data_IF_766147527761
#
_entry.id   IF_766147527761
#
_cell.length_a   1.000
_cell.length_b   1.000
_cell.length_c   1.000
_cell.angle_alpha   90.00
_cell.angle_beta   90.00
_cell.angle_gamma   90.00
#
_symmetry.space_group_name_H-M   'P 1'
#
loop_
_entity.id
_entity.type
_entity.pdbx_description
1 polymer ?
#
# COMPACT_ATOMS: atom_id res chain seq x y z
N UNK A 1 -33.41 -17.38 59.84
CA UNK A 1 -32.53 -19.01 59.50
C UNK A 1 -31.00 -17.86 59.15
N UNK A 2 -30.25 -17.87 59.85
CA UNK A 2 -28.74 -17.97 59.10
C UNK A 2 -28.22 -18.62 59.32
N UNK A 3 -26.94 -19.79 57.84
CA UNK A 3 -26.42 -20.10 58.31
C UNK A 3 -24.96 -20.36 57.64
N UNK A 4 -24.28 -19.93 58.64
CA UNK A 4 -22.82 -19.51 57.95
C UNK A 4 -22.17 -20.63 57.82
N UNK A 5 -21.20 -20.48 57.18
CA UNK A 5 -20.08 -21.49 56.73
C UNK A 5 -18.69 -20.45 56.70
N UNK A 6 -17.84 -20.77 57.99
CA UNK A 6 -16.35 -20.83 58.00
C UNK A 6 -15.51 -22.05 58.13
N UNK A 7 -14.54 -21.97 57.64
CA UNK A 7 -13.19 -22.75 57.81
C UNK A 7 -11.89 -22.40 57.06
N UNK A 8 -11.11 -21.70 57.32
CA UNK A 8 -9.49 -21.94 58.36
C UNK A 8 -8.47 -23.04 57.83
N UNK A 9 -7.44 -22.59 57.63
CA UNK A 9 -6.42 -23.53 57.75
C UNK A 9 -5.49 -22.96 56.37
N UNK A 10 -4.30 -22.54 56.44
CA UNK A 10 -3.19 -22.07 57.15
C UNK A 10 -1.67 -23.51 57.22
N UNK A 11 -0.67 -22.77 56.68
CA UNK A 11 0.35 -23.06 56.55
C UNK A 11 1.11 -24.65 56.02
N UNK A 12 2.19 -25.21 55.38
CA UNK A 12 3.81 -24.88 56.16
C UNK A 12 4.64 -24.77 54.59
N UNK A 13 5.64 -24.10 54.93
CA UNK A 13 6.80 -23.69 54.41
C UNK A 13 7.75 -24.76 54.92
N UNK A 14 8.50 -25.57 53.46
CA UNK A 14 9.90 -25.98 53.66
C UNK A 14 10.71 -25.53 52.00
N UNK A 15 12.01 -25.15 52.64
CA UNK A 15 12.98 -25.53 51.29
C UNK A 15 13.88 -25.62 53.03
N UNK A 16 14.90 -26.31 53.16
CA UNK A 16 15.79 -26.31 51.65
C UNK A 16 17.24 -27.77 51.44
N UNK A 17 17.83 -27.89 50.38
CA UNK A 17 18.51 -28.38 50.46
C UNK A 17 20.01 -28.19 49.65
N UNK A 18 20.80 -28.14 49.95
CA UNK A 18 22.14 -27.86 49.32
C UNK A 18 22.94 -29.45 49.43
N UNK A 19 24.20 -29.43 48.44
CA UNK A 19 25.02 -30.36 48.10
C UNK A 19 25.79 -29.65 46.69
N UNK A 20 26.85 -29.06 46.55
CA UNK A 20 28.30 -29.46 47.28
C UNK A 20 28.40 -31.13 46.32
N UNK A 21 29.27 -30.71 45.17
CA UNK A 21 30.25 -31.20 44.37
C UNK A 21 31.14 -30.49 43.54
N UNK A 22 32.57 -30.55 43.91
CA UNK A 22 33.71 -29.94 43.38
C UNK A 22 34.16 -30.55 42.05
N UNK A 23 35.60 -29.57 41.28
CA UNK A 23 36.47 -29.71 40.66
C UNK A 23 36.58 -30.94 39.71
N UNK A 24 37.03 -30.15 38.97
CA UNK A 24 37.95 -30.35 37.79
C UNK A 24 38.71 -28.89 36.74
N UNK A 25 39.70 -28.58 36.78
CA UNK A 25 40.93 -27.83 36.19
C UNK A 25 40.90 -29.25 34.86
N UNK A 26 40.86 -28.39 33.64
CA UNK A 26 42.16 -28.82 32.58
C UNK A 26 41.57 -27.50 31.40
N UNK A 27 43.26 -26.39 31.26
CA UNK A 27 44.26 -26.30 30.54
C UNK A 27 43.97 -25.40 29.36
N UNK A 28 43.98 -24.35 29.38
CA UNK A 28 44.35 -23.35 27.71
C UNK A 28 45.61 -22.76 27.97
N UNK A 29 46.44 -23.48 26.65
CA UNK A 29 47.48 -22.54 26.71
C UNK A 29 47.47 -21.08 26.04
N UNK A 30 48.69 -20.17 26.46
CA UNK A 30 49.09 -19.00 26.37
C UNK A 30 49.70 -18.81 24.48
N UNK A 31 49.07 -17.84 23.89
CA UNK A 31 50.15 -17.77 22.85
C UNK A 31 51.27 -16.76 22.78
N UNK A 32 52.45 -17.34 22.74
CA UNK A 32 53.81 -16.10 22.56
C UNK A 32 53.85 -15.04 22.08
N UNK A 33 54.82 -14.43 22.25
CA UNK A 33 55.00 -12.70 21.88
C UNK A 33 56.02 -13.14 20.42
N UNK A 34 55.88 -12.21 19.61
CA UNK A 34 56.75 -12.45 18.44
C UNK A 34 56.61 -11.61 17.67
N UNK A 35 57.83 -10.38 18.52
CA UNK A 35 58.58 -9.16 17.76
C UNK A 35 59.49 -9.81 16.87
N UNK A 36 59.12 -9.03 15.39
CA UNK A 36 60.12 -9.12 14.36
C UNK A 36 59.98 -7.44 13.27
N UNK A 37 60.59 -6.69 13.86
CA UNK A 37 61.79 -5.66 12.64
C UNK A 37 60.88 -4.71 11.44
N UNK A 38 60.94 -3.80 11.68
CA UNK A 38 60.51 -2.68 10.86
C UNK A 38 61.35 -3.22 9.50
N UNK A 39 61.22 -2.30 8.28
CA UNK A 39 62.07 -1.40 7.51
C UNK A 39 61.51 0.05 6.90
N UNK A 40 62.20 0.39 7.42
CA UNK A 40 62.36 1.87 6.80
C UNK A 40 61.40 1.93 5.09
N UNK A 41 60.89 3.24 4.82
CA UNK A 41 61.01 3.97 3.61
C UNK A 41 60.40 5.38 3.58
N UNK A 42 60.64 6.09 3.74
CA UNK A 42 60.57 7.42 2.41
C UNK A 42 58.96 8.11 2.91
N UNK A 43 59.05 9.44 2.87
CA UNK A 43 57.62 10.21 3.41
C UNK A 43 57.58 10.86 1.88
N UNK A 44 56.67 10.51 1.33
CA UNK A 44 55.61 11.30 0.05
C UNK A 44 54.45 11.92 0.53
N UNK A 45 54.82 13.60 0.67
CA UNK A 45 54.02 14.38 1.17
C UNK A 45 52.48 14.08 0.01
N UNK A 46 52.02 13.67 0.30
CA UNK A 46 50.09 13.41 -0.16
C UNK A 46 49.16 14.97 0.78
N UNK A 47 49.55 16.34 0.08
CA UNK A 47 48.61 17.01 0.30
C UNK A 47 47.19 16.59 0.56
N UNK A 48 46.34 16.09 0.94
CA UNK A 48 45.36 16.30 1.74
C UNK A 48 44.35 17.61 1.47
N UNK A 49 44.13 18.28 0.64
CA UNK A 49 43.10 18.92 0.36
C UNK A 49 41.48 18.80 0.92
N UNK A 50 41.21 19.40 2.10
CA UNK A 50 39.88 18.97 2.63
C UNK A 50 38.90 18.79 1.53
N UNK A 51 38.09 17.58 1.12
CA UNK A 51 36.78 17.56 0.69
C UNK A 51 35.62 18.27 0.94
N UNK A 52 35.56 19.31 0.14
CA UNK A 52 34.31 19.81 0.33
C UNK A 52 33.14 19.19 0.21
N UNK A 53 32.43 20.02 0.94
CA UNK A 53 31.15 19.05 1.24
C UNK A 53 29.85 19.06 -0.70
N UNK A 54 29.70 17.68 -0.95
CA UNK A 54 29.49 17.18 -2.26
C UNK A 54 28.09 18.00 -2.21
N UNK A 55 27.52 19.47 -2.91
CA UNK A 55 26.53 19.99 -3.19
C UNK A 55 25.83 18.93 -3.67
N UNK A 56 24.65 18.42 -2.94
CA UNK A 56 23.66 17.45 -3.85
C UNK A 56 22.96 18.60 -4.45
N UNK A 57 23.03 18.66 -5.88
CA UNK A 57 22.42 18.92 -7.12
C UNK A 57 21.10 18.52 -7.00
N UNK A 58 19.87 19.27 -6.08
CA UNK A 58 18.83 19.24 -5.74
C UNK A 58 18.17 19.82 -7.18
N UNK A 59 17.35 18.82 -7.75
CA UNK A 59 16.82 19.52 -8.52
C UNK A 59 16.22 20.31 -8.50
N UNK A 60 15.53 21.65 -9.23
CA UNK A 60 15.38 22.39 -9.29
C UNK A 60 13.66 22.02 -8.72
N UNK A 61 12.84 21.34 -9.42
CA UNK A 61 12.11 20.56 -9.49
C UNK A 61 11.34 20.04 -8.13
N UNK A 62 12.37 19.22 -7.21
CA UNK A 62 11.87 18.96 -6.52
C UNK A 62 11.90 19.57 -5.29
N UNK A 63 12.87 20.60 -5.00
CA UNK A 63 12.80 21.66 -4.47
C UNK A 63 11.55 22.87 -3.94
N UNK A 64 10.86 22.97 -5.88
CA UNK A 64 9.36 23.51 -5.50
C UNK A 64 8.68 22.73 -4.73
N UNK A 65 8.76 21.55 -5.29
CA UNK A 65 7.74 20.41 -4.93
C UNK A 65 7.70 20.09 -2.99
N UNK A 66 8.93 20.04 -2.54
CA UNK A 66 8.89 20.15 -1.12
C UNK A 66 8.27 21.62 -0.68
N UNK A 67 8.83 22.60 -1.10
CA UNK A 67 8.04 23.79 -0.80
C UNK A 67 6.38 24.14 -0.60
N UNK A 68 6.00 23.03 -1.88
CA UNK A 68 4.33 23.03 -1.98
C UNK A 68 3.51 22.13 -0.57
N UNK A 69 4.55 20.87 -0.46
CA UNK A 69 4.47 20.06 0.55
C UNK A 69 4.29 20.56 1.84
N UNK A 70 5.26 21.53 2.37
CA UNK A 70 5.02 21.97 3.76
C UNK A 70 4.23 23.02 3.58
N UNK A 71 4.28 23.97 2.96
CA UNK A 71 2.91 24.56 2.86
C UNK A 71 1.91 23.67 2.78
N UNK A 72 1.19 22.87 2.24
CA UNK A 72 -0.10 22.63 2.23
C UNK A 72 0.03 21.53 3.79
N UNK A 73 0.66 20.89 4.35
CA UNK A 73 1.13 20.31 5.33
C UNK A 73 0.70 21.02 6.70
N UNK A 74 1.17 22.41 6.59
CA UNK A 74 0.87 23.20 7.87
C UNK A 74 -0.61 23.20 8.09
N UNK A 75 -1.19 23.73 6.38
CA UNK A 75 -2.46 23.70 6.53
C UNK A 75 -3.47 22.81 7.24
N UNK A 76 -3.19 21.58 6.52
CA UNK A 76 -3.66 19.87 6.58
C UNK A 76 -3.59 20.06 8.35
N UNK A 77 -2.57 20.32 8.90
CA UNK A 77 -2.13 20.13 10.36
C UNK A 77 -3.01 21.06 11.19
N UNK A 78 -3.22 22.51 10.50
CA UNK A 78 -4.04 23.16 11.55
C UNK A 78 -5.22 22.97 11.30
N UNK A 79 -6.15 22.41 10.05
CA UNK A 79 -7.21 22.15 9.94
C UNK A 79 -7.89 21.08 10.83
N UNK A 80 -7.16 20.17 11.54
CA UNK A 80 -7.44 19.47 12.48
C UNK A 80 -8.50 18.89 12.16
N UNK A 81 -8.51 17.35 10.97
CA UNK A 81 -9.75 16.37 10.58
C UNK A 81 -10.00 15.60 11.76
N UNK A 82 -11.12 15.14 11.67
CA UNK A 82 -11.56 14.30 12.58
C UNK A 82 -11.48 13.29 12.12
N UNK A 83 -11.72 13.04 11.04
CA UNK A 83 -11.50 11.72 10.03
C UNK A 83 -10.59 11.64 8.70
N UNK A 84 -9.16 11.19 9.09
CA UNK A 84 -9.06 11.03 7.85
C UNK A 84 -8.84 9.90 6.80
N UNK A 85 -8.79 10.34 5.63
CA UNK A 85 -9.20 9.41 4.23
C UNK A 85 -7.83 8.81 3.90
N UNK A 86 -7.61 7.84 4.30
CA UNK A 86 -6.09 6.85 3.15
C UNK A 86 -6.16 7.33 2.05
N UNK A 87 -4.60 8.19 1.30
CA UNK A 87 -4.72 8.07 -0.06
C UNK A 87 -4.73 6.92 -0.59
N UNK A 88 -5.25 7.19 -1.44
CA UNK A 88 -5.74 5.92 -2.82
C UNK A 88 -5.17 6.34 -4.19
N UNK A 89 -4.42 6.03 -4.54
CA UNK A 89 -3.92 6.36 -6.16
C UNK A 89 -3.58 7.60 -6.28
N UNK A 90 -2.85 7.95 -5.50
CA UNK A 90 -2.28 9.75 -5.66
C UNK A 90 -2.52 10.36 -7.49
N UNK A 91 -1.89 9.71 -8.27
CA UNK A 91 -1.73 9.92 -9.40
C UNK A 91 -3.23 10.22 -10.37
N UNK A 92 -3.61 9.10 -9.86
CA UNK A 92 -5.07 8.97 -10.77
C UNK A 92 -5.95 10.61 -9.91
N UNK A 93 -5.86 10.69 -8.46
CA UNK A 93 -6.01 12.10 -7.83
C UNK A 93 -5.76 13.32 -8.39
N UNK A 94 -3.94 13.91 -8.68
CA UNK A 94 -3.66 14.84 -9.01
C UNK A 94 -4.21 15.00 -10.56
N UNK A 95 -4.22 14.01 -11.15
CA UNK A 95 -4.42 14.08 -12.92
C UNK A 95 -6.28 14.69 -13.16
N UNK A 96 -7.07 13.84 -11.84
CA UNK A 96 -8.15 14.56 -12.02
C UNK A 96 -8.70 15.61 -11.28
N UNK A 97 -7.94 16.15 -10.85
CA UNK A 97 -7.68 17.59 -9.82
C UNK A 97 -7.44 18.35 -10.83
N UNK A 98 -6.13 18.18 -11.34
CA UNK A 98 -5.73 19.04 -12.47
C UNK A 98 -6.47 19.76 -13.79
N UNK A 99 -7.26 18.26 -14.43
CA UNK A 99 -8.16 18.42 -15.48
C UNK A 99 -9.46 19.29 -14.98
N UNK A 100 -10.11 19.06 -13.30
CA UNK A 100 -10.97 19.22 -12.98
C UNK A 100 -10.80 20.94 -12.76
N UNK A 101 -9.34 21.35 -12.49
CA UNK A 101 -9.46 22.89 -11.83
C UNK A 101 -9.00 23.45 -13.50
N UNK A 102 -8.46 22.95 -14.18
CA UNK A 102 -8.25 23.35 -16.17
C UNK A 102 -9.70 23.86 -16.54
N UNK A 103 -10.81 23.18 -15.98
CA UNK A 103 -12.35 23.00 -16.72
C UNK A 103 -12.67 24.25 -16.10
N UNK A 104 -12.31 24.51 -15.09
CA UNK A 104 -13.02 25.43 -14.23
C UNK A 104 -11.92 27.19 -14.44
N UNK A 105 -10.77 27.09 -14.67
CA UNK A 105 -10.10 28.01 -15.18
C UNK A 105 -10.39 28.70 -16.72
N UNK A 106 -11.11 28.57 -17.09
CA UNK A 106 -11.14 29.23 -18.79
C UNK A 106 -11.43 30.94 -18.20
N UNK A 107 -11.13 31.78 -19.00
CA UNK A 107 -11.53 33.19 -18.77
C UNK A 107 -12.88 33.72 -18.89
N UNK A 108 -14.09 32.69 -19.32
CA UNK A 108 -15.05 32.99 -19.41
C UNK A 108 -16.06 32.67 -18.21
N UNK A 109 -15.64 31.14 -17.70
CA UNK A 109 -16.38 30.79 -16.64
C UNK A 109 -15.36 31.80 -15.15
N UNK A 110 -14.08 32.23 -15.35
CA UNK A 110 -13.64 32.56 -14.30
C UNK A 110 -14.14 34.32 -13.92
N UNK A 111 -14.85 34.95 -15.12
CA UNK A 111 -15.18 36.23 -14.98
C UNK A 111 -16.69 36.08 -14.31
N UNK A 112 -17.72 35.13 -14.85
CA UNK A 112 -19.05 34.03 -13.97
C UNK A 112 -19.03 33.76 -12.68
N UNK A 113 -17.90 33.37 -12.74
CA UNK A 113 -17.49 33.23 -11.06
C UNK A 113 -17.38 34.32 -10.16
N UNK A 114 -16.72 35.09 -10.25
CA UNK A 114 -16.73 36.92 -10.05
C UNK A 114 -17.87 36.83 -9.61
N UNK A 115 -18.79 37.27 -10.98
CA UNK A 115 -20.27 37.69 -10.88
C UNK A 115 -21.28 36.96 -9.92
N UNK A 116 -21.24 35.54 -10.35
CA UNK A 116 -22.44 34.39 -9.37
C UNK A 116 -21.96 33.91 -8.18
N UNK A 117 -20.82 33.55 -8.26
CA UNK A 117 -20.02 33.10 -6.86
C UNK A 117 -19.08 33.89 -6.16
N UNK A 118 -19.35 35.46 -5.87
CA UNK A 118 -18.07 36.12 -5.16
C UNK A 118 -18.08 35.52 -3.63
N UNK A 119 -18.52 34.95 -3.04
CA UNK A 119 -18.05 33.75 -1.81
C UNK A 119 -16.95 32.83 -2.09
N UNK A 120 -16.63 32.30 -3.15
CA UNK A 120 -15.71 31.30 -3.65
C UNK A 120 -14.66 32.21 -3.39
N UNK A 121 -13.35 31.09 -2.33
CA UNK A 121 -11.69 31.85 -2.53
C UNK A 121 -11.48 30.92 -3.81
N UNK A 122 -10.81 31.41 -4.80
CA UNK A 122 -10.73 31.38 -6.38
C UNK A 122 -9.17 31.16 -5.77
N UNK A 123 -8.30 31.85 -5.20
CA UNK A 123 -6.93 31.60 -4.98
C UNK A 123 -7.12 30.25 -4.43
N UNK A 124 -8.13 29.91 -3.45
CA UNK A 124 -7.41 28.40 -2.68
C UNK A 124 -7.96 27.40 -3.70
N UNK A 125 -9.44 27.77 -4.67
CA UNK A 125 -10.02 26.91 -5.93
C UNK A 125 -8.71 26.37 -6.72
N UNK A 126 -7.83 27.29 -7.59
CA UNK A 126 -6.96 27.35 -8.45
C UNK A 126 -5.47 26.34 -7.90
N UNK A 127 -5.48 26.62 -6.71
CA UNK A 127 -4.31 25.92 -5.89
C UNK A 127 -4.20 24.61 -5.42
N UNK A 128 -5.74 23.70 -5.81
CA UNK A 128 -6.27 22.56 -5.57
C UNK A 128 -5.31 21.85 -6.87
N UNK A 129 -5.04 22.00 -8.16
CA UNK A 129 -3.68 21.03 -8.66
C UNK A 129 -2.07 21.29 -8.37
N UNK A 130 -1.97 22.32 -7.47
CA UNK A 130 -0.34 22.20 -7.01
C UNK A 130 -0.89 21.04 -5.51
N UNK A 131 -2.21 20.95 -4.73
CA UNK A 131 -2.17 20.59 -3.96
C UNK A 131 -1.95 18.99 -3.98
N UNK A 132 -2.65 18.76 -5.02
CA UNK A 132 -2.95 17.55 -6.03
C UNK A 132 -1.38 16.83 -6.10
N UNK A 133 -0.57 17.54 -6.68
CA UNK A 133 0.64 17.30 -7.33
C UNK A 133 1.20 17.24 -5.47
N UNK A 134 0.75 18.21 -4.81
CA UNK A 134 2.17 17.64 -3.83
C UNK A 134 1.81 16.38 -2.76
N UNK A 135 0.28 16.18 -2.91
CA UNK A 135 -0.12 14.97 -2.31
C UNK A 135 0.55 13.59 -3.23
N UNK A 136 0.62 13.78 -4.47
CA UNK A 136 1.76 12.42 -5.56
C UNK A 136 2.55 12.70 -5.31
N UNK A 137 3.59 14.16 -5.15
CA UNK A 137 5.43 13.64 -4.62
C UNK A 137 5.02 12.84 -3.36
N UNK A 138 4.67 13.59 -2.35
CA UNK A 138 4.56 12.98 -1.05
C UNK A 138 4.32 11.62 -0.82
N UNK A 139 3.26 11.33 -1.30
CA UNK A 139 2.89 9.58 -1.63
C UNK A 139 4.49 9.02 -2.39
N UNK A 140 4.76 9.16 -3.18
CA UNK A 140 6.38 8.84 -3.93
C UNK A 140 7.37 8.56 -2.93
N UNK A 141 7.46 9.80 -2.28
CA UNK A 141 8.41 9.85 -1.21
C UNK A 141 8.66 9.10 0.48
N UNK A 142 7.42 9.15 0.59
CA UNK A 142 6.93 8.58 1.61
C UNK A 142 7.49 7.11 1.22
N UNK A 143 8.66 7.15 2.34
CA UNK A 143 9.30 5.42 2.70
C UNK A 143 8.61 4.73 3.64
N UNK A 144 7.33 4.30 2.85
CA UNK A 144 6.59 3.17 3.44
C UNK A 144 7.79 2.18 4.60
N UNK A 145 8.00 1.92 5.22
CA UNK A 145 9.02 1.54 6.14
C UNK A 145 8.02 -0.25 6.34
N UNK A 146 6.84 0.13 5.98
CA UNK A 146 5.87 -1.01 5.63
C UNK A 146 6.37 -1.76 4.25
N UNK A 147 6.39 -3.33 4.41
CA UNK A 147 7.08 -3.71 3.13
C UNK A 147 5.53 -4.39 2.61
N UNK A 148 5.47 -3.84 0.91
CA UNK A 148 4.33 -3.90 0.39
C UNK A 148 4.06 -5.12 0.39
N UNK A 149 2.87 -5.16 0.31
CA UNK A 149 2.30 -6.45 0.24
C UNK A 149 3.02 -7.85 -0.83
N UNK A 150 3.21 -6.81 -1.88
CA UNK A 150 4.05 -7.48 -2.91
C UNK A 150 5.21 -8.08 -2.89
N UNK A 151 6.06 -7.21 -1.85
CA UNK A 151 7.55 -7.75 -1.54
C UNK A 151 7.13 -9.06 -0.22
N UNK A 152 6.15 -9.30 0.83
CA UNK A 152 5.76 -9.82 1.50
C UNK A 152 5.46 -11.35 0.94
N UNK A 153 4.40 -11.09 -0.08
CA UNK A 153 4.03 -12.21 -0.98
C UNK A 153 5.02 -12.91 -1.56
N UNK A 154 6.36 -12.37 -1.64
CA UNK A 154 7.69 -12.84 -2.72
C UNK A 154 8.06 -13.67 -1.76
N UNK A 155 8.43 -12.79 -0.38
CA UNK A 155 9.15 -13.47 0.68
C UNK A 155 8.23 -14.82 1.34
N UNK A 156 7.03 -14.97 1.43
CA UNK A 156 6.06 -16.19 1.63
C UNK A 156 6.38 -17.25 0.70
N UNK A 157 6.63 -16.87 -0.77
CA UNK A 157 7.19 -17.63 -1.59
C UNK A 157 8.30 -18.36 -1.54
N UNK A 158 9.54 -17.64 -0.83
CA UNK A 158 10.76 -18.16 -0.60
C UNK A 158 10.40 -19.24 0.58
N UNK A 159 9.81 -19.19 1.31
CA UNK A 159 9.88 -19.47 3.09
C UNK A 159 8.70 -20.86 2.48
N UNK A 160 7.82 -20.86 1.50
CA UNK A 160 7.02 -22.43 1.02
C UNK A 160 7.92 -22.57 0.09
N UNK A 161 8.94 -22.23 -0.79
CA UNK A 161 9.77 -23.32 -0.72
C UNK A 161 11.00 -24.03 -0.26
N UNK A 162 11.06 -23.41 0.57
CA UNK A 162 11.84 -24.08 2.19
C UNK A 162 10.66 -25.25 2.33
N UNK A 163 9.98 -24.70 3.17
CA UNK A 163 8.53 -25.62 3.62
C UNK A 163 8.29 -26.91 3.14
N UNK A 164 7.85 -26.94 1.47
CA UNK A 164 7.60 -28.07 0.95
C UNK A 164 8.37 -29.04 0.67
N UNK A 165 9.38 -28.76 0.66
CA UNK A 165 10.17 -30.56 0.28
C UNK A 165 10.10 -30.94 1.33
N UNK A 166 10.56 -30.29 2.49
CA UNK A 166 10.26 -31.17 3.97
C UNK A 166 9.24 -31.76 4.14
N UNK A 167 7.86 -31.29 3.90
CA UNK A 167 6.66 -32.14 4.03
C UNK A 167 6.77 -32.87 2.70
N UNK A 168 7.37 -32.74 1.51
CA UNK A 168 7.55 -33.95 0.62
C UNK A 168 8.10 -35.22 1.73
N UNK A 169 9.56 -35.06 2.21
CA UNK A 169 9.92 -35.94 2.94
C UNK A 169 9.66 -36.62 4.02
N UNK A 170 8.60 -36.02 4.77
CA UNK A 170 7.86 -36.28 5.63
C UNK A 170 6.59 -36.68 5.13
N UNK A 171 5.95 -37.12 3.69
CA UNK A 171 5.63 -37.74 3.25
C UNK A 171 5.62 -39.32 2.81
N UNK A 172 7.04 -38.63 2.06
CA UNK A 172 7.34 -40.34 2.18
C UNK A 172 7.97 -41.20 3.11
N UNK A 173 8.19 -40.75 4.51
CA UNK A 173 8.49 -41.37 5.54
C UNK A 173 7.16 -41.96 6.58
N UNK A 174 6.17 -41.59 5.74
CA UNK A 174 4.53 -41.71 6.15
C UNK A 174 4.12 -41.01 7.35
N UNK A 175 4.69 -39.87 7.71
CA UNK A 175 4.48 -39.20 8.64
C UNK A 175 3.04 -37.95 8.28
N UNK A 176 3.42 -37.36 6.72
CA UNK A 176 2.41 -36.36 6.25
C UNK A 176 1.99 -37.58 5.10
N UNK A 177 0.20 -37.92 5.15
CA UNK A 177 -0.73 -38.55 4.41
C UNK A 177 -0.63 -37.69 3.16
N UNK A 178 -0.48 -38.28 1.80
CA UNK A 178 -0.67 -37.95 1.22
C UNK A 178 -1.34 -37.09 0.42
N UNK A 179 -2.79 -36.86 0.70
CA UNK A 179 -4.10 -36.59 0.63
C UNK A 179 -3.47 -35.08 1.25
N UNK A 180 -3.14 -34.56 2.81
CA UNK A 180 -2.41 -33.49 2.97
C UNK A 180 -1.77 -32.82 2.39
N UNK A 181 -0.40 -33.34 2.12
CA UNK A 181 0.56 -32.98 1.14
C UNK A 181 0.23 -32.17 -0.13
N UNK A 182 -0.59 -33.49 -1.08
CA UNK A 182 -1.62 -32.54 -1.92
C UNK A 182 -2.22 -31.36 -2.18
N UNK A 183 -3.09 -30.74 -0.59
CA UNK A 183 -3.67 -30.25 -0.37
C UNK A 183 -2.93 -29.11 -0.02
N UNK A 184 -1.46 -29.30 0.26
CA UNK A 184 -0.90 -28.05 0.46
C UNK A 184 -0.54 -27.29 -0.67
N UNK A 185 0.67 -28.52 -1.14
CA UNK A 185 0.76 -28.33 -2.74
C UNK A 185 -0.11 -27.57 -3.53
N UNK A 186 -1.01 -27.65 -3.54
CA UNK A 186 -2.36 -27.28 -4.59
C UNK A 186 -2.60 -25.61 -4.32
N UNK A 187 -2.65 -24.97 -3.10
CA UNK A 187 -3.17 -23.63 -2.84
C UNK A 187 -2.81 -22.48 -3.92
N UNK A 188 -4.20 -22.19 -4.49
CA UNK A 188 -3.62 -21.01 -5.15
C UNK A 188 -4.80 -19.70 -5.05
N UNK A 189 -4.25 -18.90 -4.69
CA UNK A 189 -4.28 -17.24 -4.78
C UNK A 189 -4.04 -16.88 -3.18
N UNK A 190 -3.67 -15.62 -2.93
CA UNK A 190 -3.24 -15.33 -1.63
C UNK A 190 -3.82 -16.12 -0.24
N UNK A 191 -5.12 -15.89 -0.33
CA UNK A 191 -5.71 -16.42 1.34
C UNK A 191 -5.25 -17.35 1.41
N UNK A 192 -5.69 -18.62 0.24
CA UNK A 192 -5.02 -20.27 0.97
C UNK A 192 -3.76 -20.17 0.51
N UNK A 193 -2.38 -19.64 -0.31
CA UNK A 193 -1.03 -19.08 0.30
C UNK A 193 -0.78 -19.13 1.65
N UNK A 194 -1.05 -18.19 2.20
CA UNK A 194 -1.20 -17.86 3.97
C UNK A 194 -1.71 -19.01 4.67
N UNK A 195 -3.02 -19.44 4.49
CA UNK A 195 -3.25 -20.70 4.80
C UNK A 195 -2.53 -21.88 4.66
N UNK A 196 -2.40 -22.42 3.41
CA UNK A 196 -1.24 -23.35 3.39
C UNK A 196 0.37 -22.94 4.42
N UNK A 197 0.80 -21.90 4.61
CA UNK A 197 1.93 -21.83 5.18
C UNK A 197 1.44 -22.32 6.60
N UNK A 198 0.56 -21.37 7.38
CA UNK A 198 -0.01 -22.00 8.58
C UNK A 198 0.06 -23.62 8.70
N UNK A 199 -0.79 -23.94 7.92
CA UNK A 199 -0.88 -25.10 7.96
C UNK A 199 0.19 -26.80 7.97
N UNK A 200 1.25 -25.89 7.35
CA UNK A 200 2.65 -26.64 7.18
C UNK A 200 3.18 -26.47 8.54
N UNK A 201 3.76 -25.05 9.17
CA UNK A 201 4.05 -25.07 10.21
C UNK A 201 3.76 -25.39 11.45
N UNK A 202 2.14 -25.36 11.60
CA UNK A 202 1.36 -26.68 12.73
C UNK A 202 1.35 -27.86 12.66
N UNK A 203 1.66 -28.20 11.17
CA UNK A 203 2.05 -29.53 11.15
C UNK A 203 3.80 -29.98 11.31
N UNK A 204 4.56 -29.23 11.54
CA UNK A 204 5.72 -29.10 12.08
C UNK A 204 5.84 -28.80 13.13
N UNK A 205 4.99 -28.51 14.01
CA UNK A 205 5.09 -28.29 15.51
C UNK A 205 4.33 -29.02 16.34
N UNK A 206 3.24 -29.69 15.46
CA UNK A 206 2.12 -31.16 16.48
C UNK A 206 2.86 -31.96 16.65
N UNK A 207 4.07 -32.52 16.05
CA UNK A 207 4.22 -33.83 16.20
C UNK A 207 5.87 -33.95 17.21
N UNK A 208 6.09 -34.70 17.68
CA UNK A 208 7.20 -35.39 18.46
C UNK A 208 8.12 -35.99 17.46
N UNK A 209 7.24 -36.45 16.51
CA UNK A 209 7.40 -37.73 15.66
C UNK A 209 8.15 -36.83 14.38
N UNK A 210 8.33 -35.54 14.41
CA UNK A 210 9.26 -34.88 13.57
C UNK A 210 10.24 -34.71 13.44
N UNK A 211 10.72 -33.90 15.31
CA UNK A 211 11.93 -33.78 15.96
C UNK A 211 12.75 -34.43 15.24
N UNK A 212 13.84 -33.66 14.93
CA UNK A 212 15.38 -33.80 14.58
C UNK A 212 15.45 -34.75 13.00
N UNK A 213 13.96 -35.07 11.91
CA UNK A 213 13.64 -35.06 10.98
C UNK A 213 13.52 -34.12 9.79
N UNK A 214 13.29 -32.80 10.11
CA UNK A 214 13.49 -31.84 9.50
C UNK A 214 15.11 -30.69 9.92
N UNK A 215 15.08 -30.39 8.05
CA UNK A 215 16.72 -29.87 8.21
C UNK A 215 16.12 -27.89 7.97
N UNK A 216 15.68 -27.17 8.77
CA UNK A 216 14.63 -26.45 8.89
C UNK A 216 15.61 -25.58 10.40
N UNK A 217 15.68 -24.44 10.09
CA UNK A 217 15.72 -23.71 11.55
C UNK A 217 14.67 -23.08 12.42
N UNK A 218 14.56 -23.09 13.55
CA UNK A 218 13.12 -23.09 14.07
C UNK A 218 13.04 -20.99 14.10
N UNK A 219 13.79 -20.36 13.88
CA UNK A 219 13.77 -18.76 12.98
C UNK A 219 12.64 -19.39 12.30
N UNK A 220 13.15 -20.36 10.68
CA UNK A 220 12.26 -20.02 9.51
C UNK A 220 10.70 -20.52 9.81
N UNK A 221 10.73 -21.62 10.96
CA UNK A 221 9.40 -21.80 10.82
C UNK A 221 8.56 -20.57 11.67
N UNK A 222 9.25 -19.96 12.60
CA UNK A 222 8.88 -18.76 12.94
C UNK A 222 8.32 -17.86 12.21
N UNK A 223 9.18 -17.23 11.46
CA UNK A 223 8.61 -16.22 10.07
C UNK A 223 7.48 -16.88 9.81
N UNK A 224 7.75 -18.16 9.02
CA UNK A 224 6.68 -19.01 8.14
C UNK A 224 5.52 -18.80 9.16
N UNK A 225 5.37 -18.93 9.87
CA UNK A 225 4.31 -18.67 11.23
C UNK A 225 3.49 -17.05 11.02
N UNK A 226 4.18 -15.99 11.39
CA UNK A 226 4.29 -14.55 11.24
C UNK A 226 3.74 -14.15 9.87
N UNK A 227 4.37 -14.64 8.84
CA UNK A 227 3.76 -14.21 7.70
C UNK A 227 2.84 -14.93 7.11
N UNK A 228 2.84 -16.44 7.64
CA UNK A 228 1.26 -16.86 7.11
C UNK A 228 -0.24 -15.98 7.60
N UNK A 229 0.50 -15.33 8.93
CA UNK A 229 -0.86 -15.23 9.94
C UNK A 229 -0.76 -13.86 9.18
N UNK A 230 0.09 -12.82 9.01
CA UNK A 230 -0.04 -11.11 8.23
C UNK A 230 -0.92 -11.93 7.38
N UNK A 231 -0.50 -12.92 6.07
CA UNK A 231 -1.25 -12.47 4.66
C UNK A 231 -2.61 -13.19 4.78
N UNK A 232 -2.74 -13.86 5.62
CA UNK A 232 -4.11 -14.10 6.21
C UNK A 232 -5.08 -12.87 7.09
N UNK A 233 -4.24 -12.05 7.36
CA UNK A 233 -5.17 -11.03 7.99
C UNK A 233 -5.42 -9.45 6.73
N UNK A 234 -4.11 -9.55 5.99
CA UNK A 234 -3.98 -8.68 5.08
C UNK A 234 -4.36 -8.50 3.97
N UNK A 235 -4.39 -9.98 3.18
CA UNK A 235 -5.38 -10.30 2.07
C UNK A 235 -6.78 -10.06 1.67
N UNK A 236 -7.01 -9.33 1.59
CA UNK A 236 -8.42 -9.04 0.90
C UNK A 236 -9.35 -10.44 0.35
N UNK A 237 -10.82 -11.16 0.89
CA UNK A 237 -11.64 -11.55 0.11
C UNK A 237 -12.29 -10.39 -0.90
N UNK A 238 -12.59 -11.07 -1.99
CA UNK A 238 -13.04 -10.52 -3.07
C UNK A 238 -14.81 -9.70 -2.79
N UNK A 239 -15.55 -10.24 -1.56
CA UNK A 239 -16.66 -10.14 -1.16
C UNK A 239 -16.68 -8.88 -0.24
N UNK A 240 -15.92 -8.40 0.31
CA UNK A 240 -15.76 -7.21 1.47
C UNK A 240 -15.16 -6.15 0.67
N UNK A 241 -16.87 -5.56 0.52
CA UNK A 241 -16.53 -3.86 -0.02
C UNK A 241 -16.27 -2.91 1.63
N UNK A 242 -15.96 -2.40 1.23
CA UNK A 242 -15.76 -1.99 3.15
C UNK A 242 -16.75 -0.83 3.10
N UNK A 243 -17.28 -1.01 4.37
CA UNK A 243 -17.90 0.07 5.12
C UNK A 243 -16.78 1.08 5.90
N UNK A 244 -16.92 1.73 5.85
CA UNK A 244 -15.65 2.92 5.98
C UNK A 244 -14.90 2.47 7.72
N UNK A 245 -14.58 1.83 8.16
CA UNK A 245 -13.58 2.17 9.36
C UNK A 245 -12.76 3.11 9.41
N UNK A 246 -13.24 4.20 10.14
CA UNK A 246 -11.56 5.18 10.52
C UNK A 246 -10.56 4.43 11.03
N UNK A 247 -9.53 5.12 10.30
CA UNK A 247 -7.98 5.08 11.35
C UNK A 247 -8.00 5.32 12.32
N UNK A 248 -7.66 5.00 13.43
CA UNK A 248 -7.11 5.41 14.63
C UNK A 248 -6.19 6.67 14.23
N UNK A 249 -6.52 7.61 15.02
CA UNK A 249 -4.91 8.91 14.89
C UNK A 249 -4.34 8.45 15.62
N UNK A 250 -3.10 6.85 15.38
CA UNK A 250 -1.53 6.92 15.14
C UNK A 250 -1.10 8.24 14.04
N UNK A 251 0.68 8.41 14.66
CA UNK A 251 1.00 9.79 13.55
C UNK A 251 0.85 9.23 12.17
N UNK A 252 -0.41 10.01 11.56
CA UNK A 252 -1.21 9.63 10.29
C UNK A 252 0.11 9.69 8.98
N UNK A 253 0.63 8.78 8.15
CA UNK A 253 0.87 9.20 7.13
C UNK A 253 1.20 11.07 6.56
N UNK A 254 2.22 11.80 6.05
CA UNK A 254 1.96 13.11 5.90
C UNK A 254 1.08 12.85 4.25
N UNK A 255 1.24 12.02 3.37
CA UNK A 255 0.51 11.64 2.39
C UNK A 255 -0.86 11.42 2.90
N UNK A 256 -1.67 10.91 3.94
CA UNK A 256 -3.38 10.45 4.13
C UNK A 256 -3.84 11.63 4.66
N UNK A 257 -2.76 13.00 5.08
CA UNK A 257 -3.17 14.46 6.03
C UNK A 257 -3.39 14.86 4.38
N UNK A 258 -2.88 15.27 3.63
CA UNK A 258 -2.62 15.85 2.75
C UNK A 258 -3.77 15.39 1.42
N UNK A 259 -3.93 14.41 1.22
CA UNK A 259 -4.96 13.88 0.53
C UNK A 259 -5.94 13.77 0.99
N UNK A 260 -6.64 13.80 2.85
CA UNK A 260 -7.84 14.16 3.24
C UNK A 260 -8.07 16.32 3.10
N UNK A 261 -7.32 17.12 3.39
CA UNK A 261 -7.02 18.30 2.63
C UNK A 261 -7.76 18.59 0.86
N UNK A 262 -6.98 17.53 0.38
CA UNK A 262 -7.38 17.65 -1.25
C UNK A 262 -9.03 17.11 -1.76
N UNK A 263 -9.54 15.94 -0.53
CA UNK A 263 -11.02 15.42 -0.83
C UNK A 263 -11.19 16.87 -0.60
N UNK A 264 -11.22 17.15 0.52
CA UNK A 264 -12.32 18.85 0.73
C UNK A 264 -12.69 19.45 0.14
N UNK A 265 -11.26 20.26 -0.19
CA UNK A 265 -10.95 21.34 -1.13
C UNK A 265 -11.86 21.04 -2.71
N UNK A 266 -11.63 19.48 -3.10
CA UNK A 266 -12.18 19.00 -3.69
C UNK A 266 -13.60 18.90 -4.63
N UNK A 267 -14.00 18.86 -3.37
CA UNK A 267 -15.63 19.17 -2.99
C UNK A 267 -16.23 20.26 -3.13
N UNK A 268 -15.35 21.74 -2.87
CA UNK A 268 -15.49 22.69 -3.11
C UNK A 268 -15.68 23.16 -4.64
N UNK A 269 -14.33 22.30 -5.61
CA UNK A 269 -14.12 23.02 -6.81
C UNK A 269 -15.85 21.66 -7.46
N UNK A 270 -16.36 20.64 -7.11
CA UNK A 270 -17.42 19.90 -7.74
C UNK A 270 -18.20 20.80 -7.59
N UNK A 271 -18.55 21.23 -6.17
CA UNK A 271 -19.48 22.26 -6.03
C UNK A 271 -19.98 23.58 -7.06
N UNK A 272 -18.85 24.49 -7.34
CA UNK A 272 -18.61 25.13 -7.92
C UNK A 272 -19.19 24.78 -9.62
N UNK A 273 -18.60 23.04 -9.85
CA UNK A 273 -18.64 22.69 -11.35
C UNK A 273 -20.50 22.13 -11.59
N UNK A 274 -20.74 21.76 -10.42
CA UNK A 274 -22.57 21.75 -10.50
C UNK A 274 -23.26 22.70 -10.61
N UNK A 275 -22.48 24.11 -10.02
CA UNK A 275 -23.50 25.33 -10.70
C UNK A 275 -23.41 25.89 -12.05
N UNK A 276 -22.55 25.53 -12.23
CA UNK A 276 -22.07 25.80 -13.99
C UNK A 276 -22.91 24.48 -14.56
N UNK A 277 -22.56 23.45 -14.34
CA UNK A 277 -23.11 22.42 -15.74
C UNK A 277 -24.05 21.43 -15.09
N UNK A 278 -24.56 21.04 -13.79
CA UNK A 278 -25.06 20.87 -13.24
C UNK A 278 -25.10 18.99 -13.49
N UNK A 279 -25.99 18.53 -13.78
CA UNK A 279 -25.94 17.05 -14.51
C UNK A 279 -24.45 16.88 -14.95
N UNK A 280 -23.76 17.45 -16.32
CA UNK A 280 -22.89 17.17 -16.74
C UNK A 280 -21.36 17.81 -15.77
N UNK A 281 -21.15 17.91 -14.64
CA UNK A 281 -20.23 17.99 -13.88
C UNK A 281 -19.43 17.00 -13.58
N UNK A 282 -19.43 16.07 -14.18
CA UNK A 282 -18.87 14.64 -13.76
C UNK A 282 -17.68 14.70 -14.76
N UNK A 283 -18.25 15.57 -16.40
CA UNK A 283 -17.31 15.23 -17.67
C UNK A 283 -16.04 16.38 -17.74
N UNK A 284 -16.44 17.69 -16.48
CA UNK A 284 -15.78 18.33 -16.88
C UNK A 284 -14.66 18.42 -14.74
N UNK A 285 -15.45 18.02 -13.98
CA UNK A 285 -15.04 17.66 -12.98
C UNK A 285 -14.59 16.44 -12.55
N UNK A 286 -14.38 15.22 -13.11
CA UNK A 286 -14.34 13.78 -12.31
C UNK A 286 -14.58 13.86 -11.12
N UNK A 287 -14.81 12.88 -10.62
CA UNK A 287 -14.28 12.06 -8.85
C UNK A 287 -12.84 12.16 -9.02
N UNK A 288 -12.58 12.00 -7.79
CA UNK A 288 -10.57 12.21 -7.40
C UNK A 288 -10.36 11.12 -8.44
N UNK A 289 -11.27 9.54 -7.63
CA UNK A 289 -10.58 8.46 -8.02
C UNK A 289 -11.18 7.77 -9.35
N UNK A 290 -12.61 8.57 -9.83
CA UNK A 290 -12.81 7.83 -10.91
C UNK A 290 -11.35 7.83 -12.28
N UNK A 291 -11.89 6.32 -12.50
CA UNK A 291 -11.44 6.18 -13.83
C UNK A 291 -11.96 6.71 -14.71
N UNK A 292 -11.70 7.91 -15.45
CA UNK A 292 -12.60 8.22 -16.87
C UNK A 292 -11.88 7.27 -17.69
N UNK A 293 -12.97 6.63 -18.50
CA UNK A 293 -12.87 5.73 -19.45
C UNK A 293 -13.16 6.85 -20.66
N UNK A 294 -11.63 7.14 -21.55
CA UNK A 294 -11.94 7.62 -22.50
C UNK A 294 -13.09 7.35 -23.50
N UNK A 295 -14.21 7.67 -24.14
CA UNK A 295 -15.13 7.48 -24.71
C UNK A 295 -14.45 7.03 -25.72
N UNK A 296 -14.29 5.40 -26.54
CA UNK A 296 -13.73 5.27 -27.47
C UNK A 296 -14.28 6.42 -29.18
N UNK A 297 -13.15 6.98 -29.25
CA UNK A 297 -13.44 7.53 -30.67
C UNK A 297 -14.39 6.87 -31.15
N UNK A 298 -15.91 6.77 -31.71
CA UNK A 298 -16.88 6.50 -32.92
C UNK A 298 -16.04 7.29 -34.15
N UNK A 299 -14.93 6.61 -34.71
CA UNK A 299 -14.47 6.88 -35.45
C UNK A 299 -15.69 7.05 -36.78
N UNK A 300 -15.26 8.77 -37.21
CA UNK A 300 -15.93 9.30 -38.72
C UNK A 300 -16.20 8.33 -39.46
N UNK A 301 -16.83 7.45 -39.49
CA UNK A 301 -17.47 6.67 -40.66
C UNK A 301 -19.10 6.35 -40.90
N UNK A 302 -19.73 7.18 -39.89
CA UNK A 302 -20.80 7.06 -39.55
C UNK A 302 -21.42 8.44 -39.81
N UNK A 303 -20.85 9.33 -40.69
CA UNK A 303 -21.87 10.85 -41.35
C UNK A 303 -22.06 10.91 -43.12
N UNK A 304 -20.97 9.90 -43.62
CA UNK A 304 -20.92 10.15 -44.84
C UNK A 304 -22.42 9.13 -45.58
N UNK A 305 -23.01 8.33 -45.00
CA UNK A 305 -24.04 7.44 -45.98
C UNK A 305 -25.65 7.98 -45.29
N UNK A 306 -25.80 9.27 -45.05
CA UNK A 306 -27.03 9.92 -45.14
C UNK A 306 -26.76 11.15 -46.26
N UNK A 307 -25.98 10.94 -47.12
CA UNK A 307 -26.46 12.10 -48.17
C UNK A 307 -26.49 11.22 -49.76
N UNK A 308 -27.18 10.30 -49.67
CA UNK A 308 -27.85 9.85 -51.25
C UNK A 308 -28.88 9.35 -51.03
N UNK A 309 -30.15 10.50 -50.62
CA UNK A 309 -31.29 10.19 -51.02
C UNK A 309 -31.34 10.51 -52.57
N UNK A 310 -31.67 8.80 -53.01
CA UNK A 310 -32.33 9.21 -54.89
C UNK A 310 -32.99 10.28 -55.01
N UNK A 311 -33.50 11.07 -55.94
CA UNK A 311 -34.43 11.82 -56.45
C UNK A 311 -35.40 11.15 -57.43
N UNK A 312 -36.57 11.67 -56.43
CA UNK A 312 -37.57 11.19 -57.01
C UNK A 312 -38.19 10.95 -58.25
N UNK A 313 -38.47 10.11 -58.99
CA UNK A 313 -39.35 9.44 -60.07
C UNK A 313 -40.80 9.64 -59.78
N UNK A 314 -41.58 10.59 -60.88
CA UNK A 314 -42.95 11.24 -61.12
C UNK A 314 -43.81 9.40 -61.16
N UNK A 315 -45.08 9.30 -60.36
CA UNK A 315 -46.07 8.57 -60.98
C UNK A 315 -46.91 8.29 -62.40
N UNK A 316 -46.37 6.90 -63.03
CA UNK A 316 -47.15 6.24 -64.52
C UNK A 316 -48.62 6.23 -63.85
N UNK A 317 -49.39 6.86 -63.82
CA UNK A 317 -50.44 7.23 -64.64
C UNK A 317 -50.58 5.66 -65.43
N UNK A 318 -51.09 4.41 -64.93
CA UNK A 318 -51.78 3.00 -65.28
C UNK A 318 -53.55 3.64 -65.56
N UNK A 319 -53.57 3.88 -66.96
CA UNK A 319 -55.06 3.38 -67.93
C UNK A 319 -55.77 1.79 -67.72
N UNK A 320 -57.05 1.73 -67.43
CA UNK A 320 -57.68 0.63 -67.17
C UNK A 320 -58.35 -0.01 -68.31
N UNK A 321 -58.19 -1.53 -68.89
CA UNK A 321 -58.81 -2.10 -69.19
C UNK A 321 -60.37 -1.74 -69.43
N UNK A 322 -60.64 -1.66 -71.12
CA UNK A 322 -62.09 -1.77 -71.14
C UNK A 322 -62.41 -3.21 -71.36
N UNK A 323 -63.58 -3.62 -71.18
CA UNK A 323 -64.93 -3.77 -71.88
C UNK A 323 -65.51 -4.49 -70.83
#
# INVERSE_FOLDING_TARGET
MPETNAAVATVVNTTPNSQEIAMSEASLPSPVSNTIAAPEETPMSASISPISPSTVLVNPDDSRMRALVDKFLAEAVEAKFPVLIKCRDPELASRNATFGVASVNTPELVARMAEELPKVDRVRLLAIGDLADAVAYEARHESSDEPTMRAMLKRAGELRRMLLPQMQVLMFAGICPKAEYERLKSSRGAIAFGTSLLDMVEFLDQRTKVEGKVALDAKVIAEARAMGKFIRENVRMPTQRKDGRPAQVTAAPASDLLFTLLVRRHDDLRAVAYWFWRGEMNTYVPPLLAKVRAKAKKSAAEVVEAVTQPVTQPPTVSAPPSM
#
